data_IF_888545438344
#
_entry.id   IF_888545438344
#
_cell.length_a   1.000
_cell.length_b   1.000
_cell.length_c   1.000
_cell.angle_alpha   90.00
_cell.angle_beta   90.00
_cell.angle_gamma   90.00
#
_symmetry.space_group_name_H-M   'P 1'
#
loop_
_entity.id
_entity.type
_entity.pdbx_description
1 polymer ?
#
# COMPACT_ATOMS: atom_id res chain seq x y z
N UNK A 1 -11.46 -37.48 3.16
CA UNK A 1 -10.79 -37.39 1.97
C UNK A 1 -9.45 -37.70 2.41
N UNK A 2 -9.37 -39.20 1.30
CA UNK A 2 -8.39 -39.65 2.33
C UNK A 2 -6.06 -39.32 1.82
N UNK A 3 -6.46 -38.56 1.66
CA UNK A 3 -4.94 -37.86 0.80
C UNK A 3 -4.96 -37.93 -0.66
N UNK A 4 -3.92 -37.32 -0.94
CA UNK A 4 -3.29 -37.62 -2.03
C UNK A 4 -3.53 -38.58 -2.78
N UNK A 5 -3.45 -39.04 -4.26
CA UNK A 5 -3.65 -40.48 -5.00
C UNK A 5 -2.14 -41.07 -4.71
N UNK A 6 -2.19 -42.77 -4.81
CA UNK A 6 -1.31 -43.08 -4.16
C UNK A 6 -0.01 -42.87 -5.75
N UNK A 7 1.37 -42.73 -5.60
CA UNK A 7 2.21 -42.52 -5.94
C UNK A 7 2.09 -41.16 -7.37
N UNK A 8 1.19 -40.41 -6.70
CA UNK A 8 1.47 -38.94 -7.02
C UNK A 8 2.51 -37.93 -6.44
N UNK A 9 2.98 -37.09 -7.35
CA UNK A 9 3.99 -36.11 -6.41
C UNK A 9 3.49 -34.55 -6.61
N UNK A 10 3.71 -34.11 -5.69
CA UNK A 10 3.97 -32.80 -5.62
C UNK A 10 4.25 -31.94 -6.72
N UNK A 11 3.54 -31.38 -8.03
CA UNK A 11 4.34 -30.56 -9.25
C UNK A 11 5.15 -29.12 -8.80
N UNK A 12 4.87 -28.99 -7.24
CA UNK A 12 6.18 -27.92 -7.52
C UNK A 12 7.84 -28.10 -6.95
N UNK A 13 7.82 -29.26 -6.01
CA UNK A 13 9.14 -29.98 -5.99
C UNK A 13 9.52 -30.28 -6.37
N UNK A 14 8.13 -32.00 -7.16
CA UNK A 14 8.19 -32.79 -7.65
C UNK A 14 8.97 -33.71 -6.82
N UNK A 15 8.98 -33.89 -5.72
CA UNK A 15 8.56 -34.65 -4.88
C UNK A 15 7.03 -35.71 -3.57
N UNK A 16 7.85 -35.75 -2.66
CA UNK A 16 6.53 -36.63 -2.03
C UNK A 16 6.01 -35.70 -1.23
N UNK A 17 4.51 -35.58 -0.94
CA UNK A 17 4.16 -35.06 -0.14
C UNK A 17 4.26 -34.37 0.91
N UNK A 18 5.08 -33.50 1.69
CA UNK A 18 5.15 -33.24 3.00
C UNK A 18 4.16 -32.05 2.92
N UNK A 19 3.52 -32.68 4.36
CA UNK A 19 1.49 -31.98 4.91
C UNK A 19 1.26 -31.49 3.34
N UNK A 20 0.39 -32.54 2.95
CA UNK A 20 -0.63 -32.76 1.66
C UNK A 20 -1.27 -31.55 1.69
N UNK A 21 -1.92 -30.70 1.17
CA UNK A 21 -2.32 -29.65 1.20
C UNK A 21 -3.73 -29.84 0.07
N UNK A 22 -4.89 -30.17 0.02
CA UNK A 22 -6.18 -29.84 -1.57
C UNK A 22 -6.94 -28.88 -1.94
N UNK A 23 -6.70 -28.19 -2.92
CA UNK A 23 -6.70 -27.16 -2.93
C UNK A 23 -8.80 -27.05 -3.69
N UNK A 24 -9.38 -25.91 -3.49
CA UNK A 24 -11.08 -25.81 -3.67
C UNK A 24 -10.61 -26.34 -5.62
N UNK A 25 -9.64 -26.83 -5.85
CA UNK A 25 -9.77 -27.05 -7.45
C UNK A 25 -9.12 -28.80 -7.47
N UNK A 26 -9.47 -29.44 -6.66
CA UNK A 26 -9.10 -30.74 -6.04
C UNK A 26 -7.79 -31.24 -6.89
N UNK A 27 -6.80 -30.68 -6.70
CA UNK A 27 -5.19 -30.93 -7.23
C UNK A 27 -4.65 -31.03 -6.03
N UNK A 28 -3.20 -31.55 -5.24
CA UNK A 28 -2.82 -31.51 -4.20
C UNK A 28 -1.38 -30.51 -4.43
N UNK A 29 -1.22 -30.31 -2.94
CA UNK A 29 0.36 -29.72 -3.06
C UNK A 29 1.00 -29.85 -1.77
N UNK A 30 2.43 -29.38 -1.48
CA UNK A 30 3.08 -29.82 -0.21
C UNK A 30 2.80 -28.01 0.18
N UNK A 31 2.09 -28.28 1.87
CA UNK A 31 1.81 -26.69 1.95
C UNK A 31 2.99 -26.07 2.36
N UNK A 32 4.34 -25.81 2.16
CA UNK A 32 5.47 -25.11 1.98
C UNK A 32 5.65 -24.55 0.27
N UNK A 33 4.99 -25.66 -0.25
CA UNK A 33 5.03 -25.21 -1.89
C UNK A 33 4.33 -24.30 -2.20
N UNK A 34 2.91 -24.50 -1.98
CA UNK A 34 1.86 -23.93 -2.25
C UNK A 34 1.93 -22.28 -1.63
N UNK A 35 2.25 -22.34 -0.29
CA UNK A 35 2.84 -21.17 0.44
C UNK A 35 4.08 -20.10 -0.61
N UNK A 36 4.88 -20.73 -0.80
CA UNK A 36 5.77 -20.18 -1.75
C UNK A 36 5.86 -19.87 -2.53
N UNK A 37 4.80 -20.52 -3.85
CA UNK A 37 4.55 -20.10 -4.91
C UNK A 37 3.10 -18.78 -4.53
N UNK A 38 2.31 -18.39 -3.34
CA UNK A 38 1.62 -17.41 -2.87
C UNK A 38 2.73 -16.35 -2.63
N UNK A 39 3.91 -16.53 -2.02
CA UNK A 39 4.49 -15.84 -1.32
C UNK A 39 5.60 -15.05 -3.03
N UNK A 40 5.68 -15.72 -3.62
CA UNK A 40 6.21 -15.36 -4.75
C UNK A 40 5.42 -14.73 -5.86
N UNK A 41 4.59 -14.66 -6.08
CA UNK A 41 3.16 -14.58 -6.77
C UNK A 41 2.74 -12.85 -5.92
N UNK A 42 1.32 -12.78 -5.86
CA UNK A 42 1.00 -11.75 -5.58
C UNK A 42 0.38 -11.62 -4.01
N UNK A 43 1.19 -11.84 -3.11
CA UNK A 43 0.82 -11.89 -2.10
C UNK A 43 -0.81 -11.13 -1.41
N UNK A 44 -1.55 -9.85 -2.46
CA UNK A 44 -2.64 -9.50 -2.66
C UNK A 44 -3.49 -10.21 -2.75
N UNK A 45 -3.42 -11.25 -3.97
CA UNK A 45 -4.41 -11.96 -4.37
C UNK A 45 -4.46 -13.49 -4.53
N UNK A 46 -5.06 -14.24 -4.24
CA UNK A 46 -5.30 -15.99 -4.21
C UNK A 46 -4.46 -16.18 -5.10
N UNK A 47 -3.08 -17.24 -4.95
CA UNK A 47 -3.01 -18.07 -5.59
C UNK A 47 -3.43 -18.77 -6.72
N UNK A 48 -2.89 -18.67 -7.89
CA UNK A 48 -3.55 -19.67 -8.87
C UNK A 48 -2.50 -20.90 -8.75
N UNK A 49 -3.66 -21.76 -9.23
CA UNK A 49 -2.95 -23.30 -9.41
C UNK A 49 -2.15 -24.00 -10.36
N UNK A 50 -1.09 -24.15 -10.09
CA UNK A 50 0.38 -24.25 -11.01
C UNK A 50 -0.51 -25.40 -12.16
N UNK A 51 -1.39 -26.27 -11.89
CA UNK A 51 -2.01 -27.04 -12.86
C UNK A 51 -2.99 -26.54 -13.81
N UNK A 52 -3.90 -26.16 -13.16
CA UNK A 52 -5.41 -25.62 -13.98
C UNK A 52 -5.27 -24.41 -14.25
N UNK A 53 -4.59 -23.38 -13.31
CA UNK A 53 -4.61 -21.81 -13.26
C UNK A 53 -6.24 -21.36 -12.99
N UNK A 54 -6.94 -22.11 -11.89
CA UNK A 54 -7.86 -21.31 -10.95
C UNK A 54 -7.49 -21.05 -10.01
N UNK A 55 -8.03 -19.93 -9.70
CA UNK A 55 -7.86 -19.38 -8.10
C UNK A 55 -8.02 -20.41 -6.86
N UNK A 56 -7.01 -20.47 -6.35
CA UNK A 56 -7.16 -21.24 -4.84
C UNK A 56 -7.44 -20.46 -3.49
N UNK A 57 -9.02 -20.43 -3.81
CA UNK A 57 -9.64 -19.68 -2.30
C UNK A 57 -9.37 -20.43 -1.03
N UNK A 58 -8.92 -22.02 -1.29
CA UNK A 58 -9.40 -22.85 0.26
C UNK A 58 -8.07 -23.54 -0.05
N UNK A 59 -7.55 -24.24 0.80
CA UNK A 59 -6.72 -24.98 1.13
C UNK A 59 -7.01 -25.92 2.26
N UNK A 60 -7.31 -27.48 1.82
CA UNK A 60 -7.85 -28.17 2.98
C UNK A 60 -6.75 -29.50 2.84
N UNK A 61 -5.75 -29.31 4.26
CA UNK A 61 -4.98 -30.23 4.82
C UNK A 61 -5.84 -31.19 5.16
N UNK A 62 -4.79 -32.20 4.75
CA UNK A 62 -5.03 -33.76 4.21
C UNK A 62 -5.00 -34.44 6.00
N UNK A 63 -6.01 -35.37 5.82
CA UNK A 63 -6.03 -36.37 7.34
C UNK A 63 -5.04 -36.83 7.93
N UNK A 64 -3.83 -37.27 7.01
CA UNK A 64 -2.99 -37.60 7.94
C UNK A 64 -1.59 -36.26 8.18
N UNK A 65 -1.89 -35.43 7.80
CA UNK A 65 -1.09 -33.78 7.95
C UNK A 65 -1.69 -33.32 9.27
N UNK A 66 -2.85 -33.64 9.43
CA UNK A 66 -3.72 -32.67 10.24
C UNK A 66 -3.66 -33.88 12.21
N UNK A 67 -3.03 -35.20 11.92
CA UNK A 67 -2.96 -36.26 13.28
C UNK A 67 -1.37 -35.94 13.26
N UNK A 68 -0.42 -35.33 12.79
CA UNK A 68 1.07 -34.94 12.72
C UNK A 68 1.01 -33.48 13.33
N UNK A 69 0.00 -32.81 13.73
CA UNK A 69 0.38 -31.29 14.20
C UNK A 69 0.48 -31.20 15.75
N UNK A 70 0.96 -31.98 16.22
CA UNK A 70 1.90 -32.40 17.49
C UNK A 70 2.91 -31.82 17.37
N UNK A 71 3.68 -32.09 15.89
CA UNK A 71 4.94 -31.63 15.73
C UNK A 71 5.07 -29.99 15.35
N UNK A 72 6.20 -28.79 16.06
CA UNK A 72 5.91 -27.97 15.94
C UNK A 72 6.05 -27.61 14.42
N UNK A 73 6.71 -27.89 13.73
CA UNK A 73 7.40 -27.61 11.40
C UNK A 73 5.81 -27.71 10.88
N UNK A 74 4.74 -28.76 11.53
CA UNK A 74 3.56 -29.27 10.60
C UNK A 74 2.60 -27.98 11.67
N UNK A 75 2.55 -27.75 12.57
CA UNK A 75 1.78 -27.21 13.21
C UNK A 75 1.99 -25.50 12.71
N UNK A 76 3.18 -24.83 12.22
CA UNK A 76 3.73 -24.02 11.45
C UNK A 76 2.93 -23.52 10.49
N UNK A 77 3.17 -24.89 9.29
CA UNK A 77 2.83 -24.74 8.10
C UNK A 77 1.07 -24.46 7.80
N UNK A 78 0.03 -25.60 8.95
CA UNK A 78 -0.56 -25.73 9.34
C UNK A 78 -1.26 -23.90 9.62
N UNK A 79 -0.88 -23.47 10.51
CA UNK A 79 -1.01 -22.19 10.81
C UNK A 79 -0.67 -20.95 9.19
N UNK A 80 -0.06 -21.33 8.67
CA UNK A 80 -0.09 -20.95 7.33
C UNK A 80 -0.84 -20.68 6.77
N UNK A 81 -1.18 -21.96 6.21
CA UNK A 81 -2.59 -22.31 5.45
C UNK A 81 -3.94 -21.80 6.04
N UNK A 82 -3.65 -21.83 7.23
CA UNK A 82 -4.76 -21.32 8.18
C UNK A 82 -5.14 -19.58 7.70
N UNK A 83 -4.21 -19.35 8.29
CA UNK A 83 -4.39 -18.18 7.90
C UNK A 83 -4.64 -17.21 6.38
N UNK A 84 -3.89 -18.17 5.15
CA UNK A 84 -4.39 -18.18 3.92
C UNK A 84 -5.83 -17.76 3.66
N UNK A 85 -5.93 -19.47 4.53
CA UNK A 85 -7.65 -19.46 4.35
C UNK A 85 -8.81 -18.52 4.71
N UNK A 86 -8.01 -17.66 5.73
CA UNK A 86 -9.14 -16.64 6.30
C UNK A 86 -8.92 -15.21 5.65
N UNK A 87 -8.19 -15.03 4.88
CA UNK A 87 -7.88 -13.80 3.66
C UNK A 87 -8.67 -14.18 3.06
N UNK A 88 -8.94 -15.72 2.52
CA UNK A 88 -9.33 -15.84 1.39
C UNK A 88 -10.75 -17.08 0.82
N UNK A 89 -10.73 -17.54 1.71
CA UNK A 89 -11.98 -18.51 1.92
C UNK A 89 -13.48 -18.16 2.10
N UNK A 90 -13.40 -16.48 2.67
CA UNK A 90 -14.99 -16.50 2.82
C UNK A 90 -15.40 -15.61 0.81
N UNK A 91 -16.67 -16.09 0.58
CA UNK A 91 -16.90 -15.76 -0.42
C UNK A 91 -17.32 -14.32 -0.69
N UNK A 92 -16.60 -13.56 -0.67
CA UNK A 92 -16.73 -11.99 -1.09
C UNK A 92 -15.74 -11.07 -2.29
N UNK A 93 -16.73 -11.51 -3.35
CA UNK A 93 -15.58 -10.71 -4.39
C UNK A 93 -14.55 -10.06 -4.60
N UNK A 94 -13.43 -11.23 -5.02
CA UNK A 94 -11.86 -11.02 -4.86
C UNK A 94 -11.63 -9.54 -5.53
N UNK A 95 -12.25 -8.81 -5.57
CA UNK A 95 -11.90 -7.46 -6.30
C UNK A 95 -11.96 -6.74 -4.77
N UNK A 96 -13.64 -6.21 -3.78
CA UNK A 96 -13.34 -6.09 -2.51
C UNK A 96 -12.39 -6.19 -1.87
N UNK A 97 -12.23 -7.16 -1.53
CA UNK A 97 -11.31 -8.19 -0.70
C UNK A 97 -9.51 -7.63 -0.78
N UNK A 98 -9.43 -7.60 -1.90
CA UNK A 98 -7.80 -7.22 -2.60
C UNK A 98 -7.78 -5.88 -2.79
N UNK A 99 -8.84 -5.05 -3.22
CA UNK A 99 -8.56 -3.93 -2.83
C UNK A 99 -8.49 -3.36 -1.50
N UNK A 100 -9.05 -3.49 -0.56
CA UNK A 100 -8.80 -3.62 1.00
C UNK A 100 -8.01 -3.71 1.76
N UNK A 101 -7.41 -4.91 0.98
CA UNK A 101 -6.02 -5.22 0.87
C UNK A 101 -4.49 -4.15 0.23
N UNK A 102 -4.81 -3.75 -0.52
CA UNK A 102 -4.28 -2.86 -1.34
C UNK A 102 -4.36 -1.38 -0.71
N UNK A 103 -4.99 -1.23 -0.27
CA UNK A 103 -5.83 0.02 0.36
C UNK A 103 -4.91 0.11 1.82
N UNK A 104 -4.73 -1.27 2.12
CA UNK A 104 -4.19 -1.12 3.29
C UNK A 104 -3.12 -0.79 3.34
N UNK A 105 -2.29 -1.46 2.54
CA UNK A 105 -0.61 -1.65 2.33
C UNK A 105 -0.12 -0.57 1.71
N UNK A 106 -0.82 0.14 0.50
CA UNK A 106 -1.15 1.62 0.34
C UNK A 106 -0.42 2.62 1.39
N UNK A 107 -1.60 2.28 2.06
CA UNK A 107 -1.37 3.04 3.31
C UNK A 107 -0.23 3.21 4.25
N UNK A 108 0.36 1.76 4.18
CA UNK A 108 1.06 1.54 5.25
C UNK A 108 2.99 2.34 4.15
N UNK A 109 2.86 2.58 3.09
CA UNK A 109 4.21 3.45 1.83
C UNK A 109 3.71 4.94 1.92
N UNK A 110 2.48 5.16 1.99
CA UNK A 110 1.69 6.92 2.05
C UNK A 110 2.53 7.56 2.93
N UNK A 111 3.54 7.53 3.81
CA UNK A 111 4.00 8.12 5.01
C UNK A 111 5.29 8.24 4.02
N UNK A 112 6.06 7.23 3.49
CA UNK A 112 7.26 7.05 3.03
C UNK A 112 6.88 8.49 1.70
N UNK A 113 6.19 7.88 0.88
CA UNK A 113 5.98 8.73 -0.62
C UNK A 113 5.38 10.23 -0.16
N UNK A 114 4.55 10.34 0.78
CA UNK A 114 3.91 11.53 1.53
C UNK A 114 5.73 12.49 1.99
N UNK A 115 6.09 11.84 2.56
CA UNK A 115 7.18 12.51 3.48
C UNK A 115 8.34 12.75 2.32
N UNK A 116 8.76 12.12 1.28
CA UNK A 116 9.46 11.93 0.27
C UNK A 116 8.94 13.30 -0.63
N UNK A 117 7.82 13.32 -0.97
CA UNK A 117 7.29 14.61 -2.10
C UNK A 117 7.47 16.03 -0.90
N UNK A 118 6.82 15.51 0.04
CA UNK A 118 7.38 16.94 1.29
C UNK A 118 8.46 17.18 1.01
N UNK A 119 9.82 16.49 1.56
CA UNK A 119 11.28 16.53 0.81
C UNK A 119 11.43 17.37 -0.15
N UNK A 120 10.86 17.10 -1.42
CA UNK A 120 11.25 17.24 -2.89
C UNK A 120 10.41 18.81 -2.66
N UNK A 121 9.29 18.97 -2.31
CA UNK A 121 8.61 20.67 -2.00
C UNK A 121 9.89 21.38 -1.21
N UNK A 122 10.25 20.82 -0.12
CA UNK A 122 10.84 21.38 0.62
C UNK A 122 11.86 21.70 0.11
N UNK A 123 12.56 21.52 -0.59
CA UNK A 123 14.26 21.76 -1.48
C UNK A 123 14.09 22.86 -2.14
N UNK A 124 14.56 24.03 -1.40
CA UNK A 124 14.42 25.57 -1.91
C UNK A 124 15.04 26.01 -3.34
N UNK A 125 16.19 25.01 -3.88
CA UNK A 125 16.37 25.11 -5.05
C UNK A 125 16.18 25.04 -6.27
N UNK A 126 15.09 24.10 -6.25
CA UNK A 126 14.08 24.28 -7.67
C UNK A 126 13.04 24.58 -7.27
N UNK A 127 12.24 24.96 -5.93
CA UNK A 127 11.14 25.31 -5.54
C UNK A 127 10.74 26.85 -6.40
N UNK A 128 11.59 27.58 -6.08
CA UNK A 128 11.91 29.30 -6.60
C UNK A 128 11.07 29.42 -7.94
N UNK A 129 11.23 29.16 -8.80
CA UNK A 129 10.21 29.60 -10.17
C UNK A 129 8.49 28.43 -9.98
N UNK A 130 8.55 27.82 -9.24
CA UNK A 130 7.23 26.99 -8.93
C UNK A 130 6.62 28.14 -7.69
N UNK A 131 6.71 28.56 -6.27
CA UNK A 131 6.31 28.70 -5.52
C UNK A 131 6.13 30.40 -5.80
N UNK A 132 6.93 30.91 -6.93
CA UNK A 132 6.43 32.48 -7.56
C UNK A 132 5.39 32.04 -7.99
N UNK A 133 5.64 30.82 -9.13
CA UNK A 133 4.44 30.85 -9.89
C UNK A 133 3.17 30.48 -9.42
N UNK A 134 3.31 29.56 -8.60
CA UNK A 134 1.81 29.30 -7.80
C UNK A 134 1.47 30.49 -7.15
N UNK A 135 2.33 31.91 -6.82
CA UNK A 135 1.86 32.77 -6.23
C UNK A 135 0.85 33.49 -7.37
N UNK A 136 1.47 34.13 -8.44
CA UNK A 136 0.76 34.73 -9.38
C UNK A 136 -0.68 33.80 -9.96
N UNK A 137 -0.27 32.47 -10.19
CA UNK A 137 -1.54 31.80 -10.59
C UNK A 137 -2.76 31.69 -9.46
N UNK A 138 -2.33 31.88 -7.99
CA UNK A 138 -3.27 32.14 -6.92
C UNK A 138 -4.10 33.22 -6.84
N UNK A 139 -2.70 34.48 -6.79
CA UNK A 139 -2.96 35.85 -6.47
C UNK A 139 -4.34 36.37 -7.90
N UNK A 140 -3.95 35.64 -9.06
CA UNK A 140 -4.73 36.14 -10.11
C UNK A 140 -5.99 34.93 -10.25
N UNK A 141 -6.06 33.93 -9.54
CA UNK A 141 -7.16 33.35 -9.23
C UNK A 141 -8.38 34.02 -8.60
N UNK A 142 -7.41 34.37 -7.13
CA UNK A 142 -8.36 35.21 -6.24
C UNK A 142 -9.16 36.48 -6.64
N UNK A 143 -7.96 37.18 -7.27
CA UNK A 143 -8.42 38.32 -7.95
C UNK A 143 -9.22 37.93 -9.02
N UNK A 144 -9.48 36.72 -9.63
CA UNK A 144 -10.54 36.69 -11.17
C UNK A 144 -11.81 36.02 -10.12
N UNK A 145 -12.02 35.33 -9.33
CA UNK A 145 -12.76 35.33 -8.47
C UNK A 145 -13.80 36.38 -7.73
N UNK A 146 -12.85 37.38 -7.41
CA UNK A 146 -13.65 38.61 -6.58
C UNK A 146 -13.80 39.73 -7.77
N UNK A 147 -13.70 39.80 -9.05
CA UNK A 147 -14.09 40.62 -10.27
C UNK A 147 -15.59 39.69 -11.02
N UNK A 148 -15.12 38.30 -11.04
CA UNK A 148 -16.11 37.88 -11.71
C UNK A 148 -17.49 37.76 -10.79
N UNK A 149 -17.71 37.78 -9.28
CA UNK A 149 -18.36 37.36 -8.21
C UNK A 149 -19.38 38.80 -8.29
N UNK A 150 -20.49 38.74 -8.84
CA UNK A 150 -21.37 40.09 -8.59
C UNK A 150 -22.08 39.61 -7.00
N UNK A 151 -22.30 40.95 -6.20
CA UNK A 151 -23.31 41.13 -5.30
C UNK A 151 -22.06 40.81 -4.27
N UNK A 152 -21.56 41.77 -3.02
CA UNK A 152 -21.54 41.70 -1.97
C UNK A 152 -22.32 41.39 -1.39
N UNK A 153 -22.36 39.58 -1.05
CA UNK A 153 -23.33 38.90 -0.21
C UNK A 153 -22.38 38.02 0.62
N UNK A 154 -21.05 37.78 1.10
CA UNK A 154 -20.46 37.32 1.81
C UNK A 154 -20.47 37.53 3.49
N UNK A 155 -21.50 36.54 4.16
CA UNK A 155 -21.81 36.57 5.53
C UNK A 155 -20.47 36.16 6.00
N UNK A 156 -20.05 37.46 7.30
CA UNK A 156 -18.99 37.69 7.74
C UNK A 156 -18.25 36.43 8.77
N UNK A 157 -18.69 35.44 8.96
CA UNK A 157 -18.30 34.51 9.25
C UNK A 157 -17.49 33.53 8.33
N UNK A 158 -17.32 33.25 7.33
CA UNK A 158 -16.63 32.42 6.21
C UNK A 158 -15.84 32.97 5.41
N UNK A 159 -15.71 34.67 6.06
CA UNK A 159 -13.85 35.37 5.44
C UNK A 159 -13.53 35.29 6.79
N UNK A 160 -13.79 35.05 8.22
CA UNK A 160 -12.59 35.21 8.76
C UNK A 160 -11.71 33.89 8.90
N UNK A 161 -12.73 32.67 8.07
CA UNK A 161 -11.73 31.26 8.15
C UNK A 161 -10.71 31.00 6.75
N UNK A 162 -11.09 31.98 5.97
CA UNK A 162 -10.24 32.49 5.11
C UNK A 162 -8.71 32.84 5.04
N UNK A 163 -9.61 34.64 5.79
CA UNK A 163 -8.74 35.44 6.30
C UNK A 163 -7.28 34.48 7.15
N UNK A 164 -7.76 33.65 8.21
CA UNK A 164 -7.02 33.21 8.70
C UNK A 164 -5.95 32.56 8.26
N UNK A 165 -6.80 31.31 6.73
CA UNK A 165 -6.07 30.18 6.11
C UNK A 165 -5.06 31.18 5.39
N UNK A 166 -5.34 32.45 4.93
CA UNK A 166 -4.48 33.37 4.09
C UNK A 166 -3.14 33.98 5.05
N UNK A 167 -3.80 34.49 6.24
CA UNK A 167 -2.51 34.75 7.11
C UNK A 167 -1.43 33.47 7.32
N UNK A 168 -2.24 32.19 7.62
CA UNK A 168 -1.66 31.20 7.83
C UNK A 168 -0.60 30.76 7.21
N UNK A 169 -0.94 30.59 5.81
CA UNK A 169 -0.21 30.82 4.08
C UNK A 169 1.02 31.61 3.97
N UNK A 170 0.67 33.07 4.58
CA UNK A 170 1.52 34.00 4.53
C UNK A 170 3.22 33.78 5.71
N UNK A 171 2.37 33.21 6.73
CA UNK A 171 3.60 32.96 8.05
C UNK A 171 4.17 31.61 7.29
N UNK A 172 3.44 30.82 6.83
CA UNK A 172 4.65 29.39 6.04
C UNK A 172 5.40 29.82 5.16
N UNK A 173 4.69 31.10 4.54
CA UNK A 173 5.81 31.45 3.29
C UNK A 173 6.89 32.28 3.72
N UNK A 174 6.69 33.25 4.74
CA UNK A 174 7.62 33.56 5.15
C UNK A 174 8.78 33.10 6.11
N UNK A 175 8.15 31.72 6.89
CA UNK A 175 9.62 30.88 7.33
C UNK A 175 10.05 30.37 6.23
N UNK A 176 9.38 29.79 5.17
CA UNK A 176 10.25 29.10 4.28
C UNK A 176 11.12 29.90 3.44
N UNK A 177 11.30 31.39 3.56
CA UNK A 177 11.56 32.12 2.90
C UNK A 177 13.02 32.85 3.53
N UNK A 178 12.31 32.87 5.24
CA UNK A 178 14.08 32.60 6.15
C UNK A 178 14.68 31.73 5.88
N UNK A 179 14.19 30.52 6.32
CA UNK A 179 14.88 29.06 5.75
C UNK A 179 15.71 29.11 4.43
N UNK A 180 15.35 29.91 3.76
CA UNK A 180 16.30 29.65 1.92
C UNK A 180 16.90 30.50 2.34
N UNK A 181 17.00 32.15 2.81
CA UNK A 181 17.76 32.90 3.26
C UNK A 181 18.82 32.47 4.25
N UNK A 182 18.95 31.55 5.27
CA UNK A 182 19.53 31.03 6.35
C UNK A 182 20.40 30.10 5.67
N UNK A 183 19.87 28.99 4.52
CA UNK A 183 20.88 28.04 3.90
C UNK A 183 21.87 28.80 3.26
N UNK A 184 21.26 30.08 2.00
CA UNK A 184 21.78 30.92 1.90
C UNK A 184 23.33 30.86 1.76
N UNK A 185 23.14 31.72 3.02
CA UNK A 185 24.03 32.20 4.49
C UNK A 185 25.11 31.39 4.83
N UNK A 186 24.61 30.39 4.85
CA UNK A 186 24.99 28.77 5.70
C UNK A 186 25.93 28.21 4.73
N UNK A 187 25.48 27.81 3.30
CA UNK A 187 26.01 27.81 2.26
C UNK A 187 27.50 28.87 1.72
N UNK A 188 26.84 29.86 1.88
CA UNK A 188 27.92 31.06 1.31
C UNK A 188 29.65 31.22 2.54
N UNK A 189 29.33 30.85 3.58
CA UNK A 189 29.93 30.80 4.82
C UNK A 189 30.44 29.24 4.96
N UNK A 190 29.87 27.86 4.34
CA UNK A 190 30.99 27.06 4.55
C UNK A 190 31.33 26.87 2.97
N UNK A 191 30.48 26.85 1.81
CA UNK A 191 30.69 26.54 0.81
C UNK A 191 31.74 27.27 -0.46
N UNK A 192 32.84 28.43 0.08
CA UNK A 192 34.10 28.67 -0.40
C UNK A 192 35.21 27.64 -0.53
N UNK A 193 34.97 26.96 -1.27
CA UNK A 193 36.62 26.70 -1.98
C UNK A 193 36.48 27.05 -3.76
#
# INVERSE_FOLDING_TARGET
MDGPPVNDFCSICHGHFNIACQANCSHWFCGDCIMLVWHHGSVLQPCKCPLCRRQITLLVPGEASLRERSDPDVAEVLGKIERYNHLFGGNTSGLIQACRFKCLSRMQDLPFLLRRLLREIMDPQRSLPLVIRARVYIAVVLSAIYIISPVDLIPEGILGIVGLLDDLLVVLICFLHVAAIYRAVLYYRHGGS
#
